data_IF_341511314369
#
_entry.id   IF_341511314369
#
_cell.length_a   1.000
_cell.length_b   1.000
_cell.length_c   1.000
_cell.angle_alpha   90.00
_cell.angle_beta   90.00
_cell.angle_gamma   90.00
#
_symmetry.space_group_name_H-M   'P 1'
#
loop_
_entity.id
_entity.type
_entity.pdbx_description
1 polymer ?
#
# COMPACT_ATOMS: atom_id res chain seq x y z
N UNK A 1 1.54 -49.89 -1.11
CA UNK A 1 1.35 -48.84 -1.62
C UNK A 1 0.48 -47.78 -0.74
N UNK A 2 1.63 -46.78 -0.59
CA UNK A 2 0.98 -45.42 0.66
C UNK A 2 0.79 -44.30 -0.62
N UNK A 3 -0.88 -43.90 -0.93
CA UNK A 3 -0.66 -42.79 -1.33
C UNK A 3 0.11 -41.69 -0.50
N UNK A 4 0.78 -40.67 -0.92
CA UNK A 4 0.92 -39.40 -0.06
C UNK A 4 -0.69 -38.24 -0.38
N UNK A 5 -0.92 -37.97 0.84
CA UNK A 5 -1.66 -37.03 0.77
C UNK A 5 -1.21 -35.81 0.54
N UNK A 6 -1.86 -35.32 -0.58
CA UNK A 6 -1.77 -33.48 -0.35
C UNK A 6 -2.16 -32.91 0.34
N UNK A 7 -1.04 -32.14 0.87
CA UNK A 7 -1.67 -31.09 2.14
C UNK A 7 -1.82 -29.90 1.71
N UNK A 8 -3.34 -29.67 1.65
CA UNK A 8 -3.81 -28.13 1.32
C UNK A 8 -3.67 -27.64 2.29
N UNK A 9 -2.71 -26.51 2.04
CA UNK A 9 -2.36 -25.07 3.03
C UNK A 9 -3.77 -24.96 3.36
N UNK A 10 -4.07 -25.04 4.63
CA UNK A 10 -5.34 -23.99 4.97
C UNK A 10 -5.66 -22.84 5.03
N UNK A 11 -6.25 -22.32 4.13
CA UNK A 11 -5.95 -20.78 4.13
C UNK A 11 -5.97 -20.09 5.72
N UNK A 12 -5.52 -19.21 6.22
CA UNK A 12 -5.23 -18.49 7.21
C UNK A 12 -6.49 -17.92 7.45
N UNK A 13 -7.18 -18.37 8.83
CA UNK A 13 -8.37 -18.01 9.50
C UNK A 13 -7.88 -16.69 9.48
N UNK A 14 -8.23 -15.90 8.50
CA UNK A 14 -7.99 -14.10 9.41
C UNK A 14 -9.21 -13.51 10.07
N UNK A 15 -9.16 -13.85 11.51
CA UNK A 15 -9.92 -13.47 12.39
C UNK A 15 -10.66 -12.00 11.62
N UNK A 16 -11.93 -11.57 12.14
CA UNK A 16 -12.37 -10.16 11.11
C UNK A 16 -12.34 -9.43 11.25
N UNK A 17 -11.16 -9.28 12.52
CA UNK A 17 -10.83 -7.36 13.07
C UNK A 17 -9.41 -7.25 13.02
N UNK A 18 -9.27 -7.06 12.52
CA UNK A 18 -6.97 -6.28 12.01
C UNK A 18 -6.70 -5.69 13.38
N UNK A 19 -6.73 -6.15 14.56
CA UNK A 19 -6.59 -5.34 15.64
C UNK A 19 -5.05 -5.35 15.76
N UNK A 20 -4.27 -4.42 15.11
CA UNK A 20 -3.00 -4.70 15.00
C UNK A 20 -2.80 -2.90 15.95
N UNK A 21 -1.89 -3.45 16.94
CA UNK A 21 -1.38 -1.50 17.86
C UNK A 21 -0.28 -1.21 17.22
N UNK A 22 -0.18 -0.17 17.35
CA UNK A 22 1.00 0.25 16.67
C UNK A 22 1.74 0.05 18.13
N UNK A 23 3.48 0.01 18.12
CA UNK A 23 4.35 0.48 19.26
C UNK A 23 4.67 1.84 19.47
N UNK A 24 5.00 2.19 20.51
CA UNK A 24 5.24 3.70 20.89
C UNK A 24 6.54 3.80 19.63
N UNK A 25 7.78 3.01 19.98
CA UNK A 25 8.27 3.72 19.04
C UNK A 25 8.20 4.32 17.48
N UNK A 26 7.30 3.03 16.97
CA UNK A 26 6.73 3.57 15.58
C UNK A 26 5.58 4.80 15.53
N UNK A 27 5.21 5.06 16.75
CA UNK A 27 4.37 6.35 16.87
C UNK A 27 5.33 7.62 16.64
N UNK A 28 6.21 7.40 17.98
CA UNK A 28 6.90 8.83 17.65
C UNK A 28 8.11 9.17 16.74
N UNK A 29 8.28 7.83 15.40
CA UNK A 29 8.59 7.96 14.29
C UNK A 29 7.75 8.48 13.47
N UNK A 30 6.34 8.11 13.53
CA UNK A 30 5.57 8.44 12.68
C UNK A 30 5.23 9.99 13.17
N UNK A 31 4.97 10.31 14.07
CA UNK A 31 4.65 11.81 14.92
C UNK A 31 5.74 12.61 14.37
N UNK A 32 7.20 12.31 14.70
CA UNK A 32 8.21 12.98 14.09
C UNK A 32 8.03 13.28 12.64
N UNK A 33 7.99 12.52 11.73
CA UNK A 33 7.74 12.63 10.37
C UNK A 33 6.44 13.51 10.22
N UNK A 34 5.52 13.35 10.65
CA UNK A 34 4.25 14.51 10.80
C UNK A 34 4.84 15.67 10.99
N UNK A 35 5.47 15.76 11.86
CA UNK A 35 5.67 16.99 12.47
C UNK A 35 6.60 17.89 11.94
N UNK A 36 7.41 17.22 10.76
CA UNK A 36 8.31 17.73 10.05
C UNK A 36 7.83 18.46 8.81
N UNK A 37 6.45 17.52 8.54
CA UNK A 37 5.98 17.58 6.76
C UNK A 37 4.89 18.44 6.89
N UNK A 38 4.29 18.23 8.32
CA UNK A 38 3.30 19.27 8.44
C UNK A 38 2.87 20.32 9.19
N UNK A 39 2.96 21.43 9.27
CA UNK A 39 3.04 22.60 9.85
C UNK A 39 1.64 22.78 10.42
N UNK A 40 1.84 22.73 11.91
CA UNK A 40 0.27 22.56 12.33
C UNK A 40 0.25 23.96 13.43
N UNK A 41 -0.90 24.60 13.27
CA UNK A 41 -0.83 25.60 13.82
C UNK A 41 -2.16 25.39 14.80
N UNK A 42 -2.16 26.06 15.85
CA UNK A 42 -2.97 26.65 16.77
C UNK A 42 -4.50 25.99 16.82
N UNK A 43 -5.10 26.90 15.96
CA UNK A 43 -6.53 26.09 15.29
C UNK A 43 -6.46 25.50 14.13
N UNK A 44 -5.71 24.23 13.78
CA UNK A 44 -5.99 23.18 13.11
C UNK A 44 -6.62 22.11 13.64
N UNK A 45 -7.34 21.23 13.13
CA UNK A 45 -7.64 20.46 13.73
C UNK A 45 -6.97 18.59 13.54
N UNK A 46 -6.48 17.64 14.47
CA UNK A 46 -6.60 16.36 14.21
C UNK A 46 -7.03 15.26 14.30
N UNK A 47 -6.96 14.94 13.24
CA UNK A 47 -8.41 13.75 13.56
C UNK A 47 -7.46 12.21 13.36
N UNK A 48 -8.03 11.21 14.69
CA UNK A 48 -7.54 9.86 14.30
C UNK A 48 -8.69 8.89 14.25
N UNK A 49 -8.93 8.77 13.17
CA UNK A 49 -10.06 7.62 12.91
C UNK A 49 -10.25 6.11 13.05
N UNK A 50 -9.06 5.58 13.59
CA UNK A 50 -8.95 4.37 14.26
C UNK A 50 -8.13 4.38 15.07
N UNK A 51 -8.70 5.03 16.38
CA UNK A 51 -7.58 5.00 17.42
C UNK A 51 -7.20 4.02 18.59
N UNK A 52 -7.80 3.26 18.49
CA UNK A 52 -7.72 1.87 19.17
C UNK A 52 -7.63 1.74 20.36
N UNK A 53 -6.37 1.49 20.97
CA UNK A 53 -5.58 1.22 21.95
C UNK A 53 -5.22 2.97 22.77
N UNK A 54 -5.31 4.33 21.55
CA UNK A 54 -4.86 5.41 22.13
C UNK A 54 -3.43 5.41 22.29
N UNK A 55 -2.06 5.02 20.97
CA UNK A 55 -1.02 4.94 20.76
C UNK A 55 -0.67 7.00 20.60
N UNK A 56 -1.10 7.35 19.82
CA UNK A 56 -1.37 8.63 18.93
C UNK A 56 -1.81 9.15 20.05
N UNK A 57 -2.48 9.24 20.57
CA UNK A 57 -3.20 10.37 21.76
C UNK A 57 -2.80 11.39 22.47
N UNK A 58 -1.69 10.74 23.47
CA UNK A 58 -0.72 11.86 23.77
C UNK A 58 0.25 12.72 22.87
N UNK A 59 0.59 12.20 21.96
CA UNK A 59 1.49 12.91 21.08
C UNK A 59 0.52 13.46 20.01
N UNK A 60 -0.32 13.54 19.63
CA UNK A 60 -1.46 14.29 18.85
C UNK A 60 -1.99 15.36 19.90
N UNK A 61 -2.01 15.46 21.07
CA UNK A 61 -2.50 16.43 22.20
C UNK A 61 -1.46 17.33 22.46
N UNK A 62 0.02 16.93 22.29
CA UNK A 62 0.98 17.84 21.98
C UNK A 62 1.26 18.85 21.22
N UNK A 63 0.65 18.67 19.77
CA UNK A 63 0.57 19.46 18.79
C UNK A 63 -0.74 20.64 18.73
N UNK A 64 -1.93 20.48 19.30
CA UNK A 64 -2.98 21.35 18.71
C UNK A 64 -3.45 20.40 20.21
N UNK A 65 -4.66 22.16 20.43
CA UNK A 65 -5.70 22.03 21.13
C UNK A 65 -7.13 21.13 21.15
N UNK A 66 -6.80 21.07 19.73
CA UNK A 66 -8.52 20.73 18.50
C UNK A 66 -7.89 19.09 17.94
N UNK A 67 -8.22 18.36 18.79
CA UNK A 67 -8.30 16.73 18.18
C UNK A 67 -9.55 16.10 18.25
N UNK A 68 -9.94 15.07 17.28
CA UNK A 68 -10.87 13.78 17.91
C UNK A 68 -10.58 12.51 17.67
N UNK A 69 -10.69 11.36 18.47
CA UNK A 69 -10.39 10.34 18.61
C UNK A 69 -11.35 8.89 18.36
N UNK A 70 -11.73 8.55 17.01
CA UNK A 70 -12.67 7.52 16.83
C UNK A 70 -12.15 6.36 16.70
N UNK A 71 -13.14 5.34 16.71
CA UNK A 71 -12.91 4.02 16.33
C UNK A 71 -14.04 3.09 16.62
N UNK A 72 -14.78 1.84 15.82
CA UNK A 72 -15.42 1.15 16.10
C UNK A 72 -15.40 0.27 17.23
N UNK A 73 -13.94 -0.09 18.30
CA UNK A 73 -14.36 -0.47 19.46
C UNK A 73 -13.30 -0.01 20.13
N UNK A 74 -13.25 1.06 20.94
CA UNK A 74 -12.41 1.76 21.45
C UNK A 74 -12.03 0.98 23.18
N UNK A 75 -10.74 0.82 23.08
CA UNK A 75 -10.44 0.14 24.80
C UNK A 75 -9.21 1.50 25.08
N UNK A 76 -9.53 2.81 25.33
CA UNK A 76 -9.63 3.94 25.66
C UNK A 76 -10.50 5.02 25.54
N UNK A 77 -10.45 5.58 27.38
CA UNK A 77 -11.91 6.48 27.28
C UNK A 77 -11.80 7.89 26.57
N UNK A 78 -10.49 8.70 26.09
CA UNK A 78 -10.54 9.61 25.07
C UNK A 78 -11.33 9.09 23.87
N UNK A 79 -11.16 8.26 23.08
CA UNK A 79 -11.44 7.28 21.85
C UNK A 79 -13.36 7.43 21.94
N UNK A 80 -14.10 8.36 20.72
CA UNK A 80 -15.32 8.35 20.67
C UNK A 80 -15.55 7.00 19.72
N UNK A 81 -16.77 6.15 20.23
CA UNK A 81 -17.19 5.18 19.42
C UNK A 81 -17.86 5.56 18.14
N UNK A 82 -17.39 5.13 17.29
CA UNK A 82 -17.77 6.04 16.07
C UNK A 82 -17.27 4.99 14.57
N UNK A 83 -17.77 4.64 13.53
CA UNK A 83 -17.89 4.31 12.23
C UNK A 83 -17.23 5.70 11.84
N UNK A 84 -15.93 5.68 11.26
CA UNK A 84 -15.43 6.90 10.74
C UNK A 84 -15.82 6.89 9.33
N UNK A 85 -15.95 5.80 8.57
CA UNK A 85 -17.01 5.99 7.24
C UNK A 85 -18.15 6.76 7.19
N UNK A 86 -18.64 6.48 8.60
CA UNK A 86 -19.83 7.41 8.27
C UNK A 86 -19.81 9.11 9.07
N UNK A 87 -18.86 9.61 9.40
CA UNK A 87 -18.17 10.63 10.01
C UNK A 87 -18.93 11.81 9.20
N UNK A 88 -19.86 12.49 9.84
CA UNK A 88 -20.01 13.84 8.98
C UNK A 88 -19.28 15.01 9.67
N UNK A 89 -19.04 15.21 8.42
CA UNK A 89 -17.68 16.31 8.59
C UNK A 89 -18.66 18.19 8.41
N UNK A 90 -19.61 18.15 7.86
CA UNK A 90 -20.16 19.21 7.71
C UNK A 90 -20.04 19.95 8.97
N UNK A 91 -19.85 19.34 10.15
CA UNK A 91 -19.89 20.24 11.22
C UNK A 91 -19.03 21.30 11.74
N UNK A 92 -17.48 20.90 10.71
CA UNK A 92 -16.28 21.01 11.40
C UNK A 92 -15.96 21.87 9.90
N UNK A 93 -16.31 21.76 9.02
CA UNK A 93 -15.74 22.68 7.53
C UNK A 93 -16.26 24.06 8.38
N UNK A 94 -14.95 24.94 7.89
CA UNK A 94 -14.70 26.45 8.19
C UNK A 94 -14.55 26.61 9.91
N UNK A 95 -14.46 25.71 10.75
CA UNK A 95 -14.31 26.32 12.13
C UNK A 95 -12.88 26.06 12.10
N UNK A 96 -12.32 25.52 11.76
CA UNK A 96 -10.42 25.45 11.74
C UNK A 96 -9.73 25.72 10.50
N UNK A 97 -8.41 25.84 10.69
CA UNK A 97 -7.71 26.36 9.75
C UNK A 97 -7.04 25.54 8.64
N UNK A 98 -6.97 24.80 9.13
CA UNK A 98 -6.54 23.31 8.38
C UNK A 98 -7.36 22.14 9.08
N UNK A 99 -7.48 20.70 8.52
CA UNK A 99 -7.92 19.73 9.35
C UNK A 99 -6.82 18.32 8.58
N UNK A 100 -6.45 18.28 9.52
CA UNK A 100 -5.27 16.68 9.18
C UNK A 100 -5.95 15.33 10.06
N UNK A 101 -5.50 14.25 9.02
CA UNK A 101 -5.84 13.01 9.81
C UNK A 101 -4.48 11.81 9.68
N UNK A 102 -4.36 11.18 10.72
CA UNK A 102 -3.55 10.87 10.86
C UNK A 102 -3.65 9.59 11.49
N UNK A 103 -3.05 8.66 12.08
CA UNK A 103 -3.40 7.02 12.38
C UNK A 103 -2.98 6.03 11.43
N UNK A 104 -3.50 4.53 11.96
CA UNK A 104 -3.20 3.12 11.35
C UNK A 104 -4.37 2.94 10.92
N UNK A 105 -4.90 3.08 10.01
CA UNK A 105 -6.22 2.92 9.89
C UNK A 105 -6.49 0.57 9.50
N UNK A 106 -7.44 0.14 9.70
CA UNK A 106 -7.47 -1.12 9.23
C UNK A 106 -7.88 -1.42 7.67
N UNK A 107 -6.34 -2.22 7.41
CA UNK A 107 -6.63 -2.23 5.89
C UNK A 107 -7.13 -3.55 5.36
N UNK A 108 -7.79 -4.29 5.82
CA UNK A 108 -9.06 -5.03 5.09
C UNK A 108 -8.13 -5.59 3.93
N UNK A 109 -9.16 -6.42 3.38
CA UNK A 109 -8.83 -7.71 2.20
C UNK A 109 -8.23 -6.63 1.14
N UNK A 110 -7.07 -7.01 0.65
CA UNK A 110 -6.35 -6.17 -0.54
C UNK A 110 -6.28 -4.50 -0.10
N UNK A 111 -6.08 -4.17 0.95
CA UNK A 111 -6.12 -2.62 1.60
C UNK A 111 -7.66 -2.31 1.36
N UNK A 112 -8.68 -3.15 1.22
CA UNK A 112 -9.85 -2.37 0.89
C UNK A 112 -10.57 -1.56 1.66
N UNK A 113 -10.40 -1.43 3.03
CA UNK A 113 -10.73 -0.54 3.75
C UNK A 113 -9.74 0.52 4.00
N UNK A 114 -8.97 0.76 4.24
CA UNK A 114 -7.65 1.87 3.21
C UNK A 114 -8.20 2.54 2.90
N UNK A 115 -8.47 2.30 1.70
CA UNK A 115 -8.57 3.30 0.36
C UNK A 115 -9.99 3.50 1.15
N UNK A 116 -11.29 3.07 1.71
CA UNK A 116 -12.34 3.70 2.08
C UNK A 116 -11.97 4.53 3.38
N UNK A 117 -10.66 4.70 3.78
CA UNK A 117 -10.38 5.61 4.52
C UNK A 117 -9.74 6.48 4.18
N UNK A 118 -9.00 6.25 3.33
CA UNK A 118 -8.31 7.44 2.61
C UNK A 118 -9.58 7.96 1.63
N UNK A 119 -10.37 7.56 0.85
CA UNK A 119 -11.17 8.25 0.46
C UNK A 119 -12.28 9.12 1.44
N UNK A 120 -12.35 8.83 2.42
CA UNK A 120 -13.22 9.54 3.39
C UNK A 120 -12.36 10.71 4.32
N UNK A 121 -11.29 10.39 4.31
CA UNK A 121 -10.39 11.79 4.28
C UNK A 121 -10.67 13.26 3.57
N UNK A 122 -10.20 12.09 2.07
CA UNK A 122 -9.94 13.15 1.35
C UNK A 122 -11.11 14.04 1.20
N UNK A 123 -12.15 14.22 1.63
CA UNK A 123 -13.38 14.52 1.37
C UNK A 123 -13.42 16.02 2.18
N UNK A 124 -12.47 16.07 3.07
CA UNK A 124 -12.51 17.27 4.18
C UNK A 124 -11.23 17.72 4.52
N UNK A 125 -10.52 16.78 4.37
CA UNK A 125 -8.96 17.35 5.24
C UNK A 125 -8.00 17.72 4.37
N UNK A 126 -7.15 18.51 4.86
CA UNK A 126 -5.64 18.94 3.96
C UNK A 126 -4.75 18.40 3.97
N UNK A 127 -4.55 17.63 5.03
CA UNK A 127 -3.47 16.38 4.89
C UNK A 127 -3.65 14.76 5.40
N UNK A 128 -3.41 14.02 5.19
CA UNK A 128 -3.37 12.76 5.46
C UNK A 128 -2.33 11.88 5.85
N UNK A 129 -2.23 11.45 7.10
CA UNK A 129 -0.51 11.31 7.22
C UNK A 129 -1.28 9.30 7.96
N UNK A 130 -1.18 8.90 6.76
CA UNK A 130 -1.56 6.78 7.37
C UNK A 130 -0.55 5.88 7.23
N UNK A 131 -0.27 4.89 8.38
CA UNK A 131 0.49 3.75 8.21
C UNK A 131 -0.26 3.14 7.16
N UNK A 132 0.19 2.54 6.10
CA UNK A 132 -0.28 1.76 4.58
C UNK A 132 0.65 0.48 5.08
N UNK A 133 0.12 -0.60 4.20
CA UNK A 133 0.63 -1.57 3.72
C UNK A 133 1.69 -1.38 2.64
N UNK A 134 2.93 -1.83 2.58
CA UNK A 134 4.32 -1.40 1.49
C UNK A 134 3.60 -1.56 -0.08
N UNK A 135 2.61 -1.96 -0.55
CA UNK A 135 2.26 -2.11 -1.26
C UNK A 135 1.29 -1.04 -2.10
N UNK A 136 1.03 0.44 -0.74
CA UNK A 136 1.18 1.63 -1.34
C UNK A 136 2.03 2.37 -2.12
N UNK A 137 3.53 1.60 -1.76
CA UNK A 137 4.23 2.30 -2.85
C UNK A 137 4.42 2.37 -4.33
N UNK A 138 3.33 1.27 -4.92
CA UNK A 138 2.91 1.15 -6.38
C UNK A 138 1.96 2.20 -6.60
N UNK A 139 1.79 2.75 -7.86
CA UNK A 139 1.33 3.63 -8.42
C UNK A 139 -0.14 3.33 -8.35
N UNK A 140 -0.63 1.65 -8.61
CA UNK A 140 -1.38 1.37 -8.88
C UNK A 140 -2.67 1.90 -7.31
N UNK A 141 -1.97 1.77 -6.04
CA UNK A 141 -2.81 2.48 -5.06
C UNK A 141 -2.48 3.38 -4.92
N UNK A 142 -0.91 4.35 -5.29
CA UNK A 142 -1.38 5.91 -4.95
C UNK A 142 -2.44 6.38 -5.46
N UNK A 143 -2.93 5.95 -6.42
CA UNK A 143 -4.12 6.46 -7.59
C UNK A 143 -5.61 6.49 -6.25
N UNK A 144 -5.50 6.13 -5.15
CA UNK A 144 -6.63 6.02 -4.25
C UNK A 144 -6.81 7.39 -3.68
N UNK A 145 -5.43 7.99 -4.11
CA UNK A 145 -5.71 9.28 -3.51
C UNK A 145 -6.08 10.44 -4.39
N UNK A 146 -7.12 11.29 -4.01
CA UNK A 146 -7.27 12.39 -5.57
C UNK A 146 -5.88 13.25 -6.18
N UNK A 147 -6.18 13.80 -7.07
CA UNK A 147 -5.18 14.41 -7.71
C UNK A 147 -4.36 15.44 -6.87
N UNK A 148 -5.26 16.24 -5.90
CA UNK A 148 -5.10 17.44 -5.68
C UNK A 148 -4.06 16.76 -4.29
N UNK A 149 -4.26 15.45 -4.28
CA UNK A 149 -3.07 15.04 -2.83
C UNK A 149 -1.75 14.61 -3.30
N UNK A 150 -0.75 15.66 -2.90
CA UNK A 150 0.39 15.35 -3.10
C UNK A 150 1.27 14.61 -2.14
N UNK A 151 1.78 13.15 -2.55
CA UNK A 151 2.77 12.75 -1.72
C UNK A 151 4.09 13.55 -0.91
N UNK A 152 4.21 13.97 -0.41
CA UNK A 152 5.31 15.05 0.49
C UNK A 152 6.32 13.75 1.17
N UNK A 153 5.75 12.89 2.00
CA UNK A 153 7.00 11.87 2.87
C UNK A 153 6.45 10.23 2.64
N UNK A 154 7.55 9.69 2.25
CA UNK A 154 6.92 8.11 2.29
C UNK A 154 8.46 6.97 2.64
N UNK A 155 8.06 6.92 4.42
CA UNK A 155 9.32 5.99 4.91
C UNK A 155 8.51 4.67 5.34
N UNK A 156 9.50 3.77 5.13
CA UNK A 156 9.64 2.28 5.35
C UNK A 156 9.48 2.24 7.14
N UNK A 157 8.43 1.83 7.71
CA UNK A 157 8.20 0.85 8.83
C UNK A 157 9.24 0.03 9.37
N UNK A 158 10.18 -0.16 10.61
CA UNK A 158 10.94 -0.67 11.12
C UNK A 158 9.92 -2.34 11.10
N UNK A 159 10.82 -3.62 10.87
CA UNK A 159 10.25 -4.57 11.32
C UNK A 159 9.28 -5.02 12.17
N UNK A 160 8.52 -5.73 12.73
CA UNK A 160 7.31 -6.01 13.68
C UNK A 160 7.08 -4.39 14.35
N UNK A 161 6.53 -3.64 13.65
CA UNK A 161 5.90 -2.10 14.12
C UNK A 161 4.51 -2.28 15.01
N UNK A 162 4.03 -3.66 15.29
CA UNK A 162 2.80 -3.67 15.36
C UNK A 162 2.93 -4.91 16.74
N UNK A 163 1.75 -4.55 17.42
CA UNK A 163 1.57 -5.97 18.93
C UNK A 163 -0.07 -6.61 18.14
N UNK A 164 -0.03 -7.31 18.29
CA UNK A 164 -1.46 -8.21 18.46
C UNK A 164 -1.50 -9.17 19.99
N UNK A 165 -2.41 -8.68 20.59
CA UNK A 165 -2.77 -9.84 22.02
C UNK A 165 -1.00 -9.74 22.78
N UNK A 166 -0.35 -8.55 22.96
CA UNK A 166 1.31 -8.33 23.33
C UNK A 166 2.24 -9.00 22.36
N UNK A 167 1.97 -9.48 21.61
CA UNK A 167 3.21 -10.19 20.67
C UNK A 167 3.27 -9.43 19.71
N UNK A 168 4.67 -9.42 19.08
CA UNK A 168 5.18 -8.57 18.38
C UNK A 168 4.78 -9.47 16.71
N UNK A 169 4.00 -8.55 15.75
CA UNK A 169 3.87 -8.93 14.43
C UNK A 169 4.35 -8.39 13.63
N UNK A 170 5.31 -8.85 12.43
CA UNK A 170 5.38 -8.21 11.35
C UNK A 170 4.51 -8.12 10.41
N UNK A 171 4.62 -7.05 9.95
CA UNK A 171 3.42 -6.69 8.68
C UNK A 171 4.55 -5.65 7.98
N UNK A 172 4.70 -5.99 6.89
CA UNK A 172 5.36 -4.77 5.91
C UNK A 172 4.77 -3.56 5.94
N UNK A 173 5.06 -2.27 6.19
CA UNK A 173 3.95 -1.38 6.38
C UNK A 173 5.33 -0.15 6.05
N UNK A 174 4.73 0.50 5.91
CA UNK A 174 5.01 2.52 5.29
C UNK A 174 4.44 3.30 5.94
N UNK A 175 4.50 4.84 6.63
CA UNK A 175 4.18 5.71 6.91
C UNK A 175 4.17 6.53 5.42
N UNK A 176 3.14 7.64 5.24
CA UNK A 176 3.23 7.96 4.03
C UNK A 176 2.22 9.20 4.52
N UNK A 177 2.94 10.85 4.15
CA UNK A 177 2.46 12.25 4.62
C UNK A 177 1.73 12.42 2.76
N UNK A 178 0.97 12.70 3.01
CA UNK A 178 -0.29 13.26 1.69
C UNK A 178 -0.69 14.61 2.22
N UNK A 179 -0.41 15.90 1.28
CA UNK A 179 -0.76 16.69 1.50
C UNK A 179 -1.92 17.61 0.14
N UNK A 180 -2.92 18.39 0.33
CA UNK A 180 -3.74 18.88 -0.62
C UNK A 180 -3.50 19.81 -1.33
N UNK A 181 -2.99 20.30 -2.60
CA UNK A 181 -2.50 21.31 -2.90
C UNK A 181 -3.63 22.19 -4.09
N UNK A 182 -3.68 23.36 -4.39
CA UNK A 182 -4.40 24.10 -5.53
C UNK A 182 -4.22 23.40 -6.71
N UNK A 183 -3.33 22.53 -7.17
CA UNK A 183 -3.30 21.84 -8.36
C UNK A 183 -2.99 20.40 -8.01
N UNK A 184 -3.42 19.92 -9.78
CA UNK A 184 -3.15 18.21 -10.05
C UNK A 184 -1.74 18.01 -9.95
N UNK A 185 -1.41 16.45 -9.43
CA UNK A 185 -0.16 16.16 -9.30
C UNK A 185 -0.13 15.01 -10.85
N UNK A 186 0.91 15.61 -11.04
CA UNK A 186 1.08 14.60 -12.12
C UNK A 186 0.99 13.02 -11.92
N UNK A 187 0.54 12.14 -13.23
CA UNK A 187 0.98 11.43 -12.79
C UNK A 187 1.91 10.86 -13.47
N UNK A 188 2.08 9.51 -13.10
CA UNK A 188 3.21 8.80 -14.00
C UNK A 188 3.00 8.07 -14.75
N UNK A 189 3.62 8.49 -16.32
CA UNK A 189 3.65 8.32 -17.45
C UNK A 189 3.11 6.84 -17.71
N UNK A 190 2.33 6.52 -18.06
CA UNK A 190 2.58 4.69 -18.70
C UNK A 190 3.30 4.35 -19.85
N UNK A 191 4.62 3.77 -19.40
CA UNK A 191 5.80 3.15 -20.37
C UNK A 191 4.90 2.05 -21.87
N UNK A 192 5.30 2.37 -22.77
CA UNK A 192 4.72 1.09 -23.64
C UNK A 192 5.94 0.03 -23.88
N UNK A 193 5.34 -1.19 -24.12
CA UNK A 193 7.20 -1.96 -23.92
C UNK A 193 7.22 -1.80 -25.70
N UNK A 194 8.74 -1.66 -25.40
CA UNK A 194 9.76 -1.64 -27.19
C UNK A 194 10.61 -3.26 -27.15
N UNK A 195 10.33 -3.34 -28.05
CA UNK A 195 11.11 -4.83 -29.00
C UNK A 195 10.35 -5.75 -28.18
N UNK A 196 9.23 -5.94 -28.08
CA UNK A 196 8.38 -7.24 -27.01
C UNK A 196 6.82 -6.40 -26.69
N UNK A 197 5.80 -7.45 -27.56
CA UNK A 197 4.42 -7.33 -27.03
C UNK A 197 3.79 -7.94 -25.92
N UNK A 198 2.69 -7.89 -25.37
CA UNK A 198 1.92 -8.77 -24.48
C UNK A 198 0.49 -9.94 -25.58
N UNK A 199 0.57 -10.74 -25.32
CA UNK A 199 0.21 -11.80 -25.91
C UNK A 199 -0.49 -12.67 -25.41
N UNK A 200 -1.86 -13.04 -25.55
CA UNK A 200 -2.84 -13.94 -25.12
C UNK A 200 -1.34 -15.71 -25.40
N UNK A 201 -1.93 -16.69 -24.78
CA UNK A 201 -1.05 -18.18 -24.70
C UNK A 201 -1.47 -18.52 -25.68
N UNK A 202 -2.04 -18.52 -26.43
CA UNK A 202 -2.46 -19.15 -27.67
C UNK A 202 -1.75 -18.31 -28.71
N UNK A 203 -1.25 -17.38 -28.93
CA UNK A 203 -0.63 -16.82 -30.12
C UNK A 203 0.63 -16.88 -30.39
N UNK A 204 1.02 -17.84 -30.17
CA UNK A 204 2.91 -18.61 -30.05
C UNK A 204 3.84 -17.39 -29.31
N UNK A 205 3.56 -17.57 -27.99
CA UNK A 205 4.27 -16.53 -27.47
C UNK A 205 6.18 -17.24 -27.52
N UNK A 206 6.67 -16.28 -27.26
CA UNK A 206 8.17 -17.04 -27.19
C UNK A 206 8.27 -17.14 -26.04
N UNK A 207 7.77 -16.36 -24.37
CA UNK A 207 8.09 -16.40 -23.39
C UNK A 207 6.85 -16.28 -22.31
N UNK A 208 7.33 -17.16 -21.32
CA UNK A 208 5.89 -16.97 -20.20
C UNK A 208 6.83 -16.06 -18.78
N UNK A 209 6.54 -15.14 -18.29
CA UNK A 209 6.85 -14.64 -17.30
C UNK A 209 6.02 -14.55 -16.03
N UNK A 210 6.77 -15.11 -14.98
CA UNK A 210 5.76 -15.20 -13.91
C UNK A 210 5.55 -13.88 -13.23
N UNK A 211 3.93 -13.66 -13.31
CA UNK A 211 4.01 -11.97 -12.18
C UNK A 211 3.98 -12.47 -11.15
N UNK A 212 3.75 -13.40 -10.21
CA UNK A 212 3.13 -13.54 -9.61
C UNK A 212 3.26 -14.69 -8.34
N UNK A 213 3.50 -14.74 -6.72
CA UNK A 213 4.17 -15.38 -6.20
C UNK A 213 5.27 -15.96 -5.51
N UNK A 214 6.05 -16.81 -4.85
CA UNK A 214 7.33 -16.72 -4.43
C UNK A 214 8.10 -16.77 -5.68
N UNK A 215 7.94 -17.03 -6.81
CA UNK A 215 9.09 -17.28 -7.59
C UNK A 215 8.80 -15.77 -9.11
N UNK A 216 7.66 -15.48 -8.48
CA UNK A 216 7.51 -14.23 -9.43
C UNK A 216 9.16 -13.25 -10.08
N UNK A 217 8.70 -13.15 -11.55
CA UNK A 217 10.39 -12.75 -12.25
C UNK A 217 10.79 -13.90 -12.90
N UNK A 218 10.60 -14.86 -12.68
CA UNK A 218 11.08 -15.97 -13.17
C UNK A 218 10.07 -15.74 -15.15
N UNK A 219 11.18 -16.44 -15.86
CA UNK A 219 11.26 -16.38 -17.55
C UNK A 219 10.91 -18.18 -17.99
N UNK A 220 10.71 -18.68 -18.59
CA UNK A 220 10.43 -19.59 -19.18
C UNK A 220 9.99 -19.59 -20.28
N UNK A 221 10.62 -20.78 -21.37
CA UNK A 221 9.98 -20.64 -22.44
C UNK A 221 9.37 -21.72 -22.82
N UNK A 222 9.09 -22.82 -21.54
CA UNK A 222 7.81 -23.95 -21.53
C UNK A 222 6.72 -22.80 -21.42
N UNK A 223 5.69 -23.23 -22.46
CA UNK A 223 4.23 -22.21 -21.92
C UNK A 223 3.28 -22.86 -21.95
N UNK A 224 3.57 -24.53 -21.94
CA UNK A 224 2.04 -25.39 -22.06
C UNK A 224 1.82 -25.36 -20.58
N UNK A 225 2.65 -25.51 -19.37
CA UNK A 225 2.19 -25.85 -18.42
C UNK A 225 1.44 -24.14 -17.51
N UNK A 226 2.15 -23.40 -18.18
CA UNK A 226 1.70 -21.80 -17.65
C UNK A 226 0.08 -21.54 -17.45
N UNK A 227 -0.13 -20.88 -16.45
CA UNK A 227 -1.04 -20.65 -15.84
C UNK A 227 -1.51 -18.83 -16.32
N UNK A 228 -2.52 -18.53 -17.37
CA UNK A 228 -2.79 -16.85 -17.12
C UNK A 228 -3.37 -16.02 -16.47
N UNK A 229 -3.66 -16.55 -15.43
CA UNK A 229 -3.75 -16.23 -14.12
C UNK A 229 -2.15 -15.86 -13.30
N UNK A 230 -1.52 -16.10 -13.42
CA UNK A 230 0.08 -16.20 -12.99
C UNK A 230 0.85 -15.63 -13.57
N UNK A 231 0.63 -15.60 -14.91
CA UNK A 231 2.16 -15.22 -16.27
C UNK A 231 1.40 -14.28 -16.99
N UNK A 232 1.92 -13.23 -17.30
CA UNK A 232 2.33 -12.67 -18.78
C UNK A 232 3.23 -14.30 -19.90
N UNK A 233 2.56 -13.95 -20.92
CA UNK A 233 3.06 -13.95 -22.46
C UNK A 233 3.79 -12.85 -23.27
N UNK A 234 4.98 -13.37 -23.91
CA UNK A 234 5.44 -12.13 -24.32
C UNK A 234 6.08 -12.88 -26.01
N UNK A 235 5.66 -12.17 -26.71
CA UNK A 235 6.56 -12.27 -27.84
C UNK A 235 7.63 -10.97 -28.15
N UNK A 236 8.62 -11.43 -28.76
CA UNK A 236 10.29 -10.51 -28.99
C UNK A 236 9.37 -9.94 -30.41
N UNK A 237 9.74 -8.78 -30.52
CA UNK A 237 9.50 -8.41 -31.91
C UNK A 237 11.31 -7.34 -32.69
N UNK A 238 12.12 -7.55 -31.76
CA UNK A 238 13.39 -6.97 -32.28
C UNK A 238 14.30 -8.09 -33.15
N UNK A 239 13.78 -9.04 -33.92
CA UNK A 239 14.84 -9.82 -34.39
C UNK A 239 15.93 -10.41 -33.98
N UNK A 240 16.24 -10.55 -32.62
CA UNK A 240 17.04 -11.18 -31.76
C UNK A 240 15.93 -12.64 -31.69
N UNK A 241 17.09 -14.00 -31.75
CA UNK A 241 16.72 -14.86 -31.24
C UNK A 241 16.12 -15.06 -29.49
N UNK A 242 14.96 -15.54 -29.46
CA UNK A 242 14.39 -15.92 -27.66
C UNK A 242 15.84 -16.32 -27.13
N UNK A 243 16.73 -16.83 -27.18
CA UNK A 243 17.71 -17.27 -26.25
C UNK A 243 19.07 -15.87 -26.05
N UNK A 244 18.77 -15.30 -26.87
CA UNK A 244 19.49 -13.83 -26.69
C UNK A 244 19.07 -13.10 -25.75
N UNK A 245 17.58 -12.56 -26.13
CA UNK A 245 16.79 -12.19 -25.10
C UNK A 245 16.68 -12.62 -23.87
N UNK A 246 16.33 -14.03 -23.33
CA UNK A 246 16.03 -14.39 -21.94
C UNK A 246 17.51 -14.37 -21.70
N UNK A 247 18.57 -14.77 -22.14
CA UNK A 247 19.94 -13.98 -21.30
C UNK A 247 20.40 -13.30 -20.36
N UNK A 248 19.82 -12.12 -21.59
CA UNK A 248 19.80 -10.73 -21.14
C UNK A 248 19.01 -9.79 -19.99
N UNK A 249 17.68 -11.23 -20.04
CA UNK A 249 16.36 -10.47 -19.03
C UNK A 249 16.86 -11.30 -17.94
N UNK A 250 17.49 -12.35 -17.85
CA UNK A 250 17.85 -13.46 -16.20
C UNK A 250 18.83 -12.79 -15.59
N UNK A 251 19.17 -11.39 -15.62
CA UNK A 251 20.10 -10.62 -15.06
C UNK A 251 19.04 -9.26 -13.93
N UNK A 252 17.95 -9.68 -14.96
CA UNK A 252 16.96 -8.78 -13.84
C UNK A 252 16.59 -9.03 -12.57
N UNK A 253 17.06 -8.38 -11.34
CA UNK A 253 16.83 -8.04 -10.21
C UNK A 253 15.57 -7.61 -9.87
N UNK A 254 14.46 -8.13 -9.70
CA UNK A 254 12.94 -7.46 -8.87
C UNK A 254 12.64 -7.70 -7.44
N UNK A 255 12.62 -6.24 -6.99
CA UNK A 255 12.59 -5.48 -5.21
C UNK A 255 11.51 -6.73 -5.02
N UNK A 256 11.26 -7.09 -4.07
CA UNK A 256 9.71 -8.21 -3.52
C UNK A 256 9.51 -7.44 -2.08
N UNK A 257 10.15 -6.63 -1.64
CA UNK A 257 9.80 -6.27 -0.53
C UNK A 257 8.37 -4.93 -0.16
N UNK A 258 7.73 -4.45 -1.38
CA UNK A 258 6.31 -3.67 -1.82
C UNK A 258 5.59 -4.69 -1.95
N UNK A 259 4.92 -5.51 -0.85
CA UNK A 259 3.79 -6.20 -0.94
C UNK A 259 3.49 -7.01 0.42
N UNK A 260 2.38 -6.65 1.01
CA UNK A 260 2.10 -7.91 2.61
C UNK A 260 1.76 -9.15 1.98
N UNK A 261 1.40 -8.94 0.65
CA UNK A 261 0.62 -10.71 0.62
C UNK A 261 1.72 -11.19 -0.58
N UNK A 262 1.27 -12.43 -1.51
CA UNK A 262 2.13 -12.72 -2.51
C UNK A 262 3.25 -11.66 -3.21
N UNK A 263 4.47 -12.05 -3.67
CA UNK A 263 5.45 -11.03 -4.62
C UNK A 263 4.29 -10.77 -5.54
N UNK A 264 4.17 -9.21 -6.70
CA UNK A 264 3.62 -9.49 -7.79
C UNK A 264 4.58 -8.65 -8.60
N UNK A 265 4.31 -8.35 -9.82
CA UNK A 265 5.13 -7.57 -10.79
C UNK A 265 4.14 -7.17 -11.78
N UNK A 266 3.77 -6.16 -12.01
CA UNK A 266 2.64 -5.37 -12.63
C UNK A 266 3.18 -5.08 -14.12
N UNK A 267 2.41 -5.02 -15.18
CA UNK A 267 2.98 -4.95 -16.84
C UNK A 267 3.77 -3.41 -16.93
N UNK A 268 3.63 -2.68 -16.07
CA UNK A 268 4.49 -1.23 -15.86
C UNK A 268 5.71 -1.61 -15.50
N UNK A 269 6.21 -2.13 -14.19
CA UNK A 269 7.32 -2.69 -13.36
C UNK A 269 8.31 -3.40 -14.08
N UNK A 270 7.05 -4.86 -15.34
CA UNK A 270 7.90 -5.44 -15.98
C UNK A 270 8.57 -4.30 -17.66
N UNK A 271 7.84 -3.69 -17.81
CA UNK A 271 8.13 -2.97 -19.11
C UNK A 271 9.29 -1.83 -18.86
N UNK A 272 9.22 -1.30 -17.75
CA UNK A 272 10.15 -0.46 -17.55
C UNK A 272 11.31 -1.12 -16.94
N UNK A 273 11.82 -2.33 -16.47
CA UNK A 273 12.71 -3.35 -17.08
C UNK A 273 13.40 -4.03 -17.87
N UNK A 274 12.32 -4.26 -18.73
CA UNK A 274 12.82 -4.82 -20.07
C UNK A 274 13.27 -3.82 -20.98
N UNK A 275 12.30 -2.95 -21.23
CA UNK A 275 13.34 -1.83 -21.93
C UNK A 275 14.78 -1.26 -22.43
N UNK A 276 15.20 -1.41 -21.49
CA UNK A 276 16.61 -0.95 -21.79
C UNK A 276 17.40 -1.86 -21.78
N UNK A 277 16.97 -2.67 -21.92
CA UNK A 277 17.68 -4.12 -22.24
C UNK A 277 17.83 -5.15 -23.80
N UNK A 278 16.61 -4.98 -24.22
CA UNK A 278 15.77 -5.58 -25.10
C UNK A 278 16.11 -4.38 -26.57
#
# INVERSE_FOLDING_TARGET
MNNPESKQTKGLNRNTIDKYYTKEEVVSLCLNMFQTNVQVDSNDLIIEPSAGGGSFIEGIKSLTDHFEFYDLEPAHAEIVKQDYLLYNHSNIMGLFNQIHVIGNPPFGRQSSLAIKFIKKSCEFCDSISFILPKSFKKDSLKKSFPLQFHLECEIDLPDKSFLVDGIEHDVPCIFQIWKKKTYNRELSKKVDPIHFIFVEKTDDPDISFRRVGVNAGTIDTNINEKSSQSHYFIQFTNGKSVHHNVSKLSSISYEFNNTVGPKSISKQELIIKFNPLL
#
